data_IF_121935307259
#
_entry.id   IF_121935307259
#
_cell.length_a   1.000
_cell.length_b   1.000
_cell.length_c   1.000
_cell.angle_alpha   90.00
_cell.angle_beta   90.00
_cell.angle_gamma   90.00
#
_symmetry.space_group_name_H-M   'P 1'
#
loop_
_entity.id
_entity.type
_entity.pdbx_description
1 polymer ?
#
# COMPACT_ATOMS: atom_id res chain seq x y z
N UNK A 1 -11.98 26.65 16.06
CA UNK A 1 -11.55 25.74 15.08
C UNK A 1 -10.21 24.70 15.53
N UNK A 2 -10.66 23.89 15.95
CA UNK A 2 -9.47 22.41 16.10
C UNK A 2 -8.06 22.69 15.97
N UNK A 3 -7.16 22.97 16.65
CA UNK A 3 -5.89 22.26 15.43
C UNK A 3 -5.50 21.29 15.31
N UNK A 4 -4.24 21.14 14.53
CA UNK A 4 -4.05 19.85 13.54
C UNK A 4 -2.92 20.21 13.97
N UNK A 5 -2.32 19.01 14.39
CA UNK A 5 -0.74 17.95 14.43
C UNK A 5 -0.25 17.04 13.75
N UNK A 6 -0.21 17.41 12.61
CA UNK A 6 0.87 16.43 11.38
C UNK A 6 2.22 15.69 12.10
N UNK A 7 1.92 14.24 12.09
CA UNK A 7 3.15 13.59 12.45
C UNK A 7 3.69 13.41 11.26
N UNK A 8 5.13 13.32 11.39
CA UNK A 8 6.52 13.22 10.55
C UNK A 8 7.34 11.96 11.09
N UNK A 9 7.61 11.28 10.23
CA UNK A 9 9.03 10.23 11.32
C UNK A 9 10.19 11.22 10.29
N UNK A 10 11.36 11.42 11.65
CA UNK A 10 12.47 11.41 11.02
C UNK A 10 13.54 10.65 11.62
N UNK A 11 14.65 10.74 10.86
CA UNK A 11 15.86 10.17 11.84
C UNK A 11 16.99 11.16 11.76
N UNK A 12 17.34 11.60 12.69
CA UNK A 12 18.66 12.79 13.64
C UNK A 12 19.65 11.59 14.06
N UNK A 13 20.56 12.86 14.69
CA UNK A 13 21.65 12.12 15.63
C UNK A 13 21.12 11.37 16.92
N UNK A 14 19.85 11.66 17.30
CA UNK A 14 19.13 10.91 18.78
C UNK A 14 18.59 9.51 18.10
N UNK A 15 18.57 9.07 16.67
CA UNK A 15 17.88 7.77 16.54
C UNK A 15 16.46 8.76 15.63
N UNK A 16 15.46 6.99 15.65
CA UNK A 16 14.40 7.82 14.94
C UNK A 16 13.18 8.81 15.52
N UNK A 17 12.50 9.14 15.54
CA UNK A 17 12.05 10.50 16.01
C UNK A 17 10.39 10.42 15.34
N UNK A 18 9.53 10.91 15.72
CA UNK A 18 7.75 11.34 15.73
C UNK A 18 8.17 12.96 15.65
N UNK A 19 7.63 13.63 14.72
CA UNK A 19 7.78 15.22 14.97
C UNK A 19 6.45 15.66 14.78
N UNK A 20 6.36 16.37 15.86
CA UNK A 20 4.98 17.08 15.83
C UNK A 20 5.08 18.71 14.98
N UNK A 21 4.39 18.29 13.33
CA UNK A 21 3.63 20.07 13.13
C UNK A 21 2.84 20.40 13.60
N UNK A 22 2.63 21.51 13.79
CA UNK A 22 0.87 22.53 13.84
C UNK A 22 1.72 23.94 13.70
N UNK A 23 0.07 24.66 13.68
CA UNK A 23 0.15 26.24 13.73
C UNK A 23 0.08 26.17 15.47
N UNK A 24 1.20 27.43 15.39
CA UNK A 24 1.17 28.09 17.21
C UNK A 24 -0.22 28.01 17.51
N UNK A 25 -0.16 27.12 18.48
CA UNK A 25 -1.26 27.01 19.72
C UNK A 25 -1.09 26.94 21.08
N UNK A 26 -1.45 27.30 22.01
CA UNK A 26 -1.10 27.66 23.45
C UNK A 26 -1.49 26.43 24.41
N UNK A 27 -3.15 25.93 23.67
CA UNK A 27 -3.08 24.76 24.48
C UNK A 27 -2.28 23.57 24.28
N UNK A 28 -1.75 23.34 22.99
CA UNK A 28 -0.90 22.03 22.38
C UNK A 28 0.53 22.43 23.07
N UNK A 29 0.64 23.49 22.88
CA UNK A 29 2.34 23.77 23.26
C UNK A 29 2.23 23.71 25.37
N UNK A 30 1.08 24.09 25.79
CA UNK A 30 1.31 23.54 27.04
C UNK A 30 0.71 22.34 27.29
N UNK A 31 0.63 21.24 26.75
CA UNK A 31 0.33 19.80 26.61
C UNK A 31 1.76 19.42 25.79
N UNK A 32 1.97 19.82 25.87
CA UNK A 32 3.75 19.43 25.36
C UNK A 32 4.48 19.63 26.62
N UNK A 33 4.88 20.89 27.55
CA UNK A 33 5.31 20.57 28.07
C UNK A 33 5.08 19.78 29.72
N UNK A 34 3.70 19.76 29.88
CA UNK A 34 3.52 18.76 30.49
C UNK A 34 3.84 17.49 30.35
N UNK A 35 4.34 17.35 29.17
CA UNK A 35 4.53 15.73 28.50
C UNK A 35 6.27 15.56 28.12
N UNK A 36 7.21 15.30 29.20
CA UNK A 36 8.26 16.16 29.49
C UNK A 36 9.78 14.72 28.17
N UNK A 37 8.93 13.84 27.63
CA UNK A 37 9.06 12.79 26.43
C UNK A 37 9.44 13.64 25.09
N UNK A 38 7.82 14.64 25.13
CA UNK A 38 8.61 15.33 24.03
C UNK A 38 8.98 16.32 23.72
N UNK A 39 10.40 16.45 22.88
CA UNK A 39 11.60 17.65 23.29
C UNK A 39 11.10 18.23 22.27
N UNK A 40 11.88 19.81 22.48
CA UNK A 40 12.21 20.72 21.11
C UNK A 40 13.66 19.69 20.67
N UNK A 41 13.63 19.69 19.09
CA UNK A 41 14.75 19.58 18.51
C UNK A 41 15.67 20.76 17.65
N UNK A 42 16.43 21.26 17.77
CA UNK A 42 16.74 22.18 17.15
C UNK A 42 17.20 22.11 15.88
N UNK A 43 17.53 20.65 15.70
CA UNK A 43 18.06 20.46 14.42
C UNK A 43 17.19 20.64 13.29
N UNK A 44 15.91 19.85 13.95
CA UNK A 44 14.28 20.19 13.23
C UNK A 44 13.65 21.14 13.24
N UNK A 45 14.19 22.05 13.55
CA UNK A 45 13.19 22.77 14.69
C UNK A 45 11.18 23.02 14.41
N UNK A 46 11.49 21.37 15.35
CA UNK A 46 9.95 20.89 15.66
C UNK A 46 10.22 20.59 17.00
N UNK A 47 8.75 20.06 17.96
CA UNK A 47 9.24 19.46 18.40
C UNK A 47 8.86 17.98 18.41
N UNK A 48 9.47 17.26 19.31
CA UNK A 48 9.15 15.39 18.43
C UNK A 48 9.70 14.72 19.69
N UNK A 49 8.96 13.52 19.55
CA UNK A 49 9.11 12.31 20.42
C UNK A 49 10.29 11.22 20.25
N UNK A 50 10.45 10.55 20.91
CA UNK A 50 11.04 8.99 20.05
C UNK A 50 10.06 8.41 19.97
N UNK A 51 10.58 8.02 18.16
CA UNK A 51 10.14 6.89 17.37
C UNK A 51 9.57 5.46 18.30
N UNK A 52 9.06 4.55 18.32
CA UNK A 52 8.64 3.07 18.44
C UNK A 52 7.60 2.79 17.74
N UNK A 53 7.42 1.53 18.05
CA UNK A 53 5.90 0.85 17.53
C UNK A 53 4.99 1.43 18.22
N UNK A 54 4.51 2.18 18.97
CA UNK A 54 3.34 2.71 19.48
C UNK A 54 3.21 4.27 19.95
N UNK A 55 4.16 4.88 19.43
CA UNK A 55 4.78 6.20 19.30
C UNK A 55 3.43 7.10 18.74
N UNK A 56 2.73 6.62 17.78
CA UNK A 56 1.26 7.83 17.01
C UNK A 56 0.76 6.98 17.84
N UNK A 57 0.15 5.97 18.56
CA UNK A 57 -0.65 5.82 19.58
C UNK A 57 -0.94 6.80 20.87
N UNK A 58 0.43 6.94 21.76
CA UNK A 58 0.43 7.62 22.80
C UNK A 58 0.56 8.89 22.25
N UNK A 59 1.02 9.40 20.92
CA UNK A 59 0.59 10.81 20.83
C UNK A 59 -0.73 11.10 20.66
N UNK A 60 -1.67 10.29 20.08
CA UNK A 60 -2.80 10.57 20.05
C UNK A 60 -3.76 10.51 21.07
N UNK A 61 -3.41 9.72 22.38
CA UNK A 61 -3.75 9.64 23.68
C UNK A 61 -3.69 11.29 24.46
N UNK A 62 -2.71 11.56 23.77
CA UNK A 62 -2.11 12.62 24.58
C UNK A 62 -2.69 14.08 24.17
N UNK A 63 -3.27 13.71 22.43
CA UNK A 63 -4.17 15.10 22.29
C UNK A 63 -5.26 15.14 21.76
N UNK A 64 -5.73 13.96 21.65
CA UNK A 64 -7.09 13.68 20.88
C UNK A 64 -8.00 14.15 21.60
N UNK A 65 -8.12 15.10 22.70
CA UNK A 65 -8.56 15.93 23.55
C UNK A 65 -8.50 17.26 23.01
N UNK A 66 -7.95 17.70 22.38
CA UNK A 66 -7.77 19.48 22.12
C UNK A 66 -6.68 19.56 20.76
N UNK A 67 -6.27 18.45 19.74
CA UNK A 67 -6.08 18.63 18.29
C UNK A 67 -6.62 17.45 17.74
N UNK A 68 -6.32 17.60 16.32
CA UNK A 68 -6.94 16.43 15.84
C UNK A 68 -5.49 15.66 15.09
N UNK A 69 -4.85 14.32 14.85
CA UNK A 69 -3.93 14.32 14.90
C UNK A 69 -3.59 13.25 13.58
N UNK A 70 -2.73 13.83 12.73
CA UNK A 70 -2.62 13.71 11.43
C UNK A 70 -1.29 12.95 11.15
N UNK A 71 -1.55 11.62 10.91
CA UNK A 71 -0.41 10.29 10.73
C UNK A 71 -0.54 10.06 9.36
N UNK A 72 -1.32 10.53 8.50
CA UNK A 72 -0.69 10.30 6.91
C UNK A 72 0.22 10.19 6.61
N UNK A 73 0.88 11.56 6.75
CA UNK A 73 2.20 11.45 6.60
C UNK A 73 3.55 11.12 7.26
N UNK A 74 3.54 10.14 8.24
CA UNK A 74 4.18 9.64 8.79
C UNK A 74 4.98 9.13 8.48
N UNK A 75 4.66 8.03 7.53
CA UNK A 75 5.86 7.61 6.84
C UNK A 75 6.16 8.46 5.47
N UNK A 76 5.86 9.56 4.92
CA UNK A 76 5.61 10.47 3.61
C UNK A 76 7.69 10.79 3.94
N UNK A 77 8.41 10.39 3.45
CA UNK A 77 9.69 10.70 2.82
C UNK A 77 9.12 12.39 2.02
N UNK A 78 9.55 13.27 3.12
CA UNK A 78 9.31 14.43 2.46
C UNK A 78 10.45 14.86 1.76
N UNK A 79 10.28 15.45 0.09
CA UNK A 79 11.15 15.56 -0.81
C UNK A 79 12.10 16.74 -0.17
N UNK A 80 13.61 16.23 -0.59
CA UNK A 80 14.70 17.28 -0.41
C UNK A 80 14.00 18.65 -0.67
N UNK A 81 14.37 19.46 0.36
CA UNK A 81 14.10 20.47 0.62
C UNK A 81 14.26 21.59 -0.66
N UNK A 82 12.97 22.11 -1.09
CA UNK A 82 12.97 22.76 -2.52
C UNK A 82 13.85 24.13 -2.58
N UNK A 83 15.00 24.35 -2.01
CA UNK A 83 16.16 25.42 -1.79
C UNK A 83 16.82 25.62 -3.12
N UNK A 84 16.73 24.08 -3.77
CA UNK A 84 17.45 23.22 -5.12
C UNK A 84 16.92 23.06 -5.99
N UNK A 85 15.66 23.76 -6.55
CA UNK A 85 14.52 23.43 -7.63
C UNK A 85 15.43 24.64 -8.64
N UNK A 86 16.14 24.92 -9.79
CA UNK A 86 16.01 25.48 -11.05
C UNK A 86 15.19 24.63 -12.34
N UNK A 87 14.41 25.93 -12.56
CA UNK A 87 13.70 25.44 -13.49
C UNK A 87 14.99 24.79 -15.11
N UNK A 88 14.25 23.42 -15.14
CA UNK A 88 15.73 22.84 -16.06
C UNK A 88 16.51 21.81 -15.67
N UNK A 89 16.27 21.63 -13.98
CA UNK A 89 17.42 20.38 -13.83
C UNK A 89 16.35 19.27 -13.85
N UNK A 90 16.85 18.20 -14.48
CA UNK A 90 16.49 16.85 -14.96
C UNK A 90 16.08 15.93 -13.37
N UNK A 91 15.24 16.70 -12.57
CA UNK A 91 15.22 15.74 -11.26
C UNK A 91 14.62 14.47 -11.57
N UNK A 92 15.70 13.23 -11.62
CA UNK A 92 15.23 11.82 -11.44
C UNK A 92 14.59 11.62 -10.33
N UNK A 93 12.93 11.22 -10.35
CA UNK A 93 12.33 10.96 -8.99
C UNK A 93 13.15 9.97 -8.39
N UNK A 94 14.23 10.44 -7.44
CA UNK A 94 14.48 9.58 -6.43
C UNK A 94 13.13 9.49 -5.17
N UNK A 95 12.32 8.14 -5.73
CA UNK A 95 11.18 7.25 -5.46
C UNK A 95 10.51 6.54 -6.70
N UNK A 96 11.44 5.86 -7.64
CA UNK A 96 11.16 4.82 -8.44
C UNK A 96 10.35 3.45 -7.22
N UNK A 97 9.27 3.04 -7.44
CA UNK A 97 8.54 2.56 -6.69
C UNK A 97 9.52 0.98 -6.81
N UNK A 98 9.96 0.18 -6.48
CA UNK A 98 11.00 -1.06 -6.49
C UNK A 98 9.63 -2.06 -6.87
N UNK A 99 10.67 -2.59 -7.79
CA UNK A 99 9.52 -3.65 -8.76
C UNK A 99 10.12 -4.92 -8.63
N UNK A 100 8.99 -5.74 -8.13
CA UNK A 100 9.21 -7.18 -7.82
C UNK A 100 9.33 -8.15 -9.20
N UNK A 101 11.00 -8.95 -9.24
CA UNK A 101 10.52 -9.71 -9.96
C UNK A 101 9.92 -10.92 -9.98
N UNK A 102 9.57 -11.37 -11.12
CA UNK A 102 8.21 -12.18 -10.74
C UNK A 102 8.76 -13.66 -11.23
N UNK A 103 8.62 -15.09 -10.49
CA UNK A 103 9.00 -16.41 -11.38
C UNK A 103 8.81 -16.95 -12.44
N UNK A 104 7.52 -16.16 -12.69
CA UNK A 104 6.59 -16.88 -13.51
C UNK A 104 5.36 -15.98 -13.93
N UNK A 105 4.42 -16.61 -14.86
CA UNK A 105 2.89 -15.85 -15.09
C UNK A 105 1.63 -16.76 -15.24
N UNK A 106 0.76 -16.41 -15.13
CA UNK A 106 -0.46 -17.17 -14.80
C UNK A 106 -1.56 -16.07 -15.85
N UNK A 107 -2.18 -16.95 -16.64
CA UNK A 107 -3.68 -16.25 -17.06
C UNK A 107 -5.07 -16.83 -16.20
N UNK A 108 -5.48 -15.84 -16.22
CA UNK A 108 -6.89 -16.56 -15.70
C UNK A 108 -7.88 -16.16 -16.72
N UNK A 109 -8.72 -17.72 -17.15
CA UNK A 109 -9.63 -17.42 -18.49
C UNK A 109 -11.07 -17.89 -17.55
N UNK A 110 -12.24 -17.82 -17.85
CA UNK A 110 -13.26 -17.60 -17.92
C UNK A 110 -13.75 -19.36 -18.63
N UNK A 111 -13.93 -19.72 -17.56
CA UNK A 111 -14.61 -20.97 -17.72
C UNK A 111 -16.08 -20.97 -17.15
N UNK A 112 -17.21 -21.79 -18.30
CA UNK A 112 -18.44 -22.51 -17.80
C UNK A 112 -18.77 -23.56 -18.13
N UNK A 113 -19.11 -24.47 -17.29
CA UNK A 113 -19.56 -25.79 -17.58
C UNK A 113 -21.26 -26.32 -17.35
N UNK A 114 -22.15 -26.98 -17.94
CA UNK A 114 -23.27 -26.86 -17.32
C UNK A 114 -23.87 -26.92 -15.60
N UNK A 115 -22.98 -26.63 -15.32
CA UNK A 115 -23.15 -26.78 -13.11
C UNK A 115 -22.39 -25.54 -12.45
N UNK A 116 -21.27 -25.00 -12.87
CA UNK A 116 -20.75 -23.93 -12.37
C UNK A 116 -19.79 -22.71 -13.09
N UNK A 117 -20.05 -21.65 -13.06
CA UNK A 117 -18.84 -20.74 -13.52
C UNK A 117 -17.78 -20.82 -12.18
N UNK A 118 -16.42 -20.89 -13.30
CA UNK A 118 -15.44 -21.00 -13.08
C UNK A 118 -14.41 -19.92 -13.44
N UNK A 119 -13.34 -19.76 -12.77
CA UNK A 119 -11.81 -19.10 -13.56
C UNK A 119 -10.23 -19.97 -13.61
N UNK A 120 -10.32 -20.75 -14.69
CA UNK A 120 -9.49 -21.61 -14.68
C UNK A 120 -8.08 -20.87 -14.49
N UNK A 121 -6.90 -21.00 -14.55
CA UNK A 121 -5.64 -20.87 -14.45
C UNK A 121 -4.65 -21.60 -15.55
N UNK A 122 -4.11 -20.45 -16.36
CA UNK A 122 -3.39 -21.26 -17.22
C UNK A 122 -1.82 -20.67 -17.30
N UNK A 123 -1.26 -21.82 -16.97
CA UNK A 123 0.48 -21.43 -17.44
C UNK A 123 1.73 -22.06 -18.11
N UNK A 124 2.44 -21.44 -18.36
CA UNK A 124 3.42 -22.39 -18.95
C UNK A 124 4.32 -23.59 -17.81
N UNK A 125 3.97 -25.27 -18.90
CA UNK A 125 4.35 -26.37 -17.53
C UNK A 125 5.82 -25.69 -16.89
N UNK A 126 5.68 -25.01 -15.60
CA UNK A 126 6.79 -25.03 -14.83
C UNK A 126 6.63 -25.46 -12.90
N UNK A 127 7.35 -26.12 -12.59
CA UNK A 127 7.25 -26.69 -11.59
C UNK A 127 7.16 -25.89 -10.31
N UNK A 128 7.59 -23.98 -10.33
CA UNK A 128 7.03 -23.59 -8.73
C UNK A 128 6.15 -22.98 -9.34
N UNK A 129 5.43 -22.53 -10.46
CA UNK A 129 4.13 -22.32 -10.14
C UNK A 129 3.21 -23.31 -10.09
N UNK A 130 3.41 -24.37 -10.25
CA UNK A 130 2.71 -25.45 -9.97
C UNK A 130 2.65 -25.50 -8.38
N UNK A 131 3.42 -25.78 -7.80
CA UNK A 131 3.64 -25.52 -6.24
C UNK A 131 3.22 -24.66 -5.62
N UNK A 132 3.19 -23.37 -6.19
CA UNK A 132 2.91 -22.22 -5.48
C UNK A 132 1.17 -22.41 -5.75
N UNK A 133 0.27 -22.92 -6.67
CA UNK A 133 -0.86 -22.60 -6.94
C UNK A 133 -1.32 -24.05 -6.35
N UNK A 134 -1.01 -25.11 -5.96
CA UNK A 134 -1.24 -26.59 -5.50
C UNK A 134 -0.92 -25.90 -3.97
N UNK A 135 -0.45 -24.83 -3.07
CA UNK A 135 -0.21 -24.73 -2.17
C UNK A 135 -1.33 -23.68 -2.03
N UNK A 136 -1.78 -22.87 -2.40
CA UNK A 136 -2.26 -21.99 -2.49
C UNK A 136 -3.98 -22.46 -1.97
N UNK A 137 -4.53 -22.05 -0.65
CA UNK A 137 -5.95 -22.23 -0.17
C UNK A 137 -7.17 -22.16 -1.26
N UNK A 138 -6.66 -20.91 -2.15
CA UNK A 138 -8.03 -20.26 -2.90
C UNK A 138 -8.13 -21.19 -4.26
N UNK A 139 -7.21 -22.35 -4.64
CA UNK A 139 -7.28 -22.71 -5.88
C UNK A 139 -7.02 -24.44 -5.74
N UNK A 140 -7.96 -25.26 -6.47
CA UNK A 140 -7.95 -26.87 -6.29
C UNK A 140 -7.70 -27.15 -7.99
N UNK A 141 -6.89 -28.23 -7.73
CA UNK A 141 -7.29 -28.92 -8.72
C UNK A 141 -8.70 -29.37 -9.71
N UNK A 142 -8.91 -28.93 -10.67
CA UNK A 142 -9.93 -29.62 -11.69
C UNK A 142 -9.79 -30.23 -12.39
N UNK A 143 -9.84 -31.47 -12.42
CA UNK A 143 -9.53 -32.85 -12.82
C UNK A 143 -9.84 -32.97 -14.69
N UNK A 144 -11.39 -32.62 -14.69
CA UNK A 144 -11.35 -32.38 -16.04
C UNK A 144 -11.02 -31.43 -17.26
N UNK A 145 -10.68 -30.62 -16.45
CA UNK A 145 -10.15 -29.25 -17.05
C UNK A 145 -8.58 -29.49 -17.10
N UNK A 146 -7.79 -30.46 -16.37
CA UNK A 146 -6.65 -30.34 -16.28
C UNK A 146 -5.91 -29.15 -15.61
N UNK A 147 -6.43 -28.54 -14.97
CA UNK A 147 -6.24 -27.15 -14.62
C UNK A 147 -6.11 -27.05 -12.82
N UNK A 148 -5.72 -25.51 -12.75
CA UNK A 148 -5.92 -25.09 -11.44
C UNK A 148 -7.44 -24.43 -11.45
N UNK A 149 -8.12 -24.14 -11.04
CA UNK A 149 -9.47 -23.19 -10.81
C UNK A 149 -9.89 -22.53 -9.44
N UNK A 150 -10.17 -21.68 -9.79
CA UNK A 150 -11.19 -20.98 -8.75
C UNK A 150 -12.03 -19.97 -8.68
N UNK A 151 -13.29 -20.04 -7.53
CA UNK A 151 -14.30 -19.90 -7.55
C UNK A 151 -14.67 -18.20 -8.20
N UNK A 152 -15.64 -18.26 -8.28
CA UNK A 152 -15.81 -16.60 -9.00
C UNK A 152 -16.00 -15.91 -7.97
N UNK A 153 -16.03 -16.00 -6.78
CA UNK A 153 -16.26 -14.86 -5.71
C UNK A 153 -15.64 -13.86 -5.63
N UNK A 154 -15.65 -12.67 -4.88
CA UNK A 154 -14.65 -11.82 -5.23
C UNK A 154 -13.76 -11.33 -4.46
N UNK A 155 -14.20 -12.08 -2.78
CA UNK A 155 -13.48 -12.35 -1.58
C UNK A 155 -12.65 -13.50 -2.06
N UNK A 156 -12.81 -14.39 -2.87
CA UNK A 156 -11.73 -15.40 -3.65
C UNK A 156 -10.46 -14.86 -3.91
N UNK A 157 -10.99 -14.58 -5.35
CA UNK A 157 -9.64 -13.36 -6.08
C UNK A 157 -9.04 -12.77 -5.47
N UNK A 158 -9.60 -11.70 -4.77
CA UNK A 158 -8.67 -10.66 -3.84
C UNK A 158 -8.05 -11.50 -3.32
N UNK A 159 -8.05 -12.38 -2.28
CA UNK A 159 -7.31 -12.74 -1.26
C UNK A 159 -6.13 -13.42 -2.22
N UNK A 160 -6.76 -14.33 -3.33
CA UNK A 160 -5.85 -15.00 -4.07
C UNK A 160 -4.80 -14.27 -4.91
N UNK A 161 -5.19 -12.88 -5.57
CA UNK A 161 -4.27 -12.04 -6.32
C UNK A 161 -3.43 -11.32 -5.41
N UNK A 162 -3.83 -10.93 -3.57
CA UNK A 162 -2.92 -10.47 -2.49
C UNK A 162 -1.98 -11.46 -2.17
N UNK A 163 -2.25 -13.01 -2.22
CA UNK A 163 -1.19 -13.62 -2.05
C UNK A 163 0.05 -14.18 -3.61
N UNK A 164 -0.77 -14.64 -4.73
CA UNK A 164 0.07 -14.99 -5.30
C UNK A 164 1.06 -13.49 -6.69
N UNK A 165 0.23 -12.57 -6.53
CA UNK A 165 0.54 -11.65 -7.31
C UNK A 165 2.16 -11.23 -6.62
N UNK A 166 2.12 -11.29 -5.89
CA UNK A 166 3.54 -11.23 -4.88
C UNK A 166 4.81 -12.20 -5.65
N UNK A 167 4.50 -13.43 -6.34
CA UNK A 167 5.34 -14.40 -6.93
C UNK A 167 5.31 -14.02 -8.52
N UNK A 168 3.99 -14.02 -8.92
CA UNK A 168 3.31 -14.27 -10.42
C UNK A 168 3.46 -13.26 -10.96
N UNK A 169 3.29 -12.99 -12.00
CA UNK A 169 2.68 -11.83 -12.90
C UNK A 169 1.14 -12.90 -13.38
N UNK A 170 0.13 -12.03 -12.73
CA UNK A 170 -1.61 -12.44 -12.95
C UNK A 170 -1.50 -11.63 -14.67
N UNK A 171 -2.30 -12.50 -15.63
CA UNK A 171 -2.80 -11.60 -17.03
C UNK A 171 -4.52 -12.20 -16.69
N UNK A 172 -5.10 -11.60 -17.64
CA UNK A 172 -6.78 -12.00 -17.69
C UNK A 172 -6.58 -11.94 -19.31
N UNK A 173 -7.30 -12.95 -19.68
CA UNK A 173 -7.69 -13.61 -20.98
C UNK A 173 -8.87 -12.43 -21.33
N UNK A 174 -8.97 -12.16 -22.43
CA UNK A 174 -9.72 -11.02 -22.90
C UNK A 174 -11.18 -11.15 -22.94
N UNK A 175 -11.73 -12.41 -22.45
CA UNK A 175 -13.07 -12.94 -22.14
C UNK A 175 -13.48 -13.01 -20.65
N UNK A 176 -12.69 -12.46 -19.92
CA UNK A 176 -12.61 -12.58 -18.64
C UNK A 176 -12.86 -11.04 -18.01
N UNK A 177 -14.34 -10.52 -18.02
CA UNK A 177 -14.44 -9.04 -17.68
C UNK A 177 -14.65 -9.09 -16.01
N UNK A 178 -13.60 -8.37 -15.48
CA UNK A 178 -13.84 -7.76 -14.21
C UNK A 178 -14.09 -6.22 -13.41
N UNK A 179 -15.42 -6.25 -13.22
CA UNK A 179 -15.98 -4.79 -12.80
C UNK A 179 -15.27 -4.42 -11.41
N UNK A 180 -14.69 -5.21 -10.46
CA UNK A 180 -14.37 -5.04 -9.60
C UNK A 180 -13.33 -3.91 -9.62
N UNK A 181 -13.57 -2.64 -8.76
CA UNK A 181 -12.05 -1.84 -9.08
C UNK A 181 -11.21 -1.94 -7.86
N UNK A 182 -11.07 -3.08 -6.73
CA UNK A 182 -10.22 -3.48 -6.45
C UNK A 182 -9.63 -4.19 -6.50
N UNK A 183 -10.08 -5.15 -7.21
CA UNK A 183 -9.34 -5.99 -8.27
C UNK A 183 -8.72 -6.12 -9.49
N UNK A 184 -9.16 -4.69 -10.37
CA UNK A 184 -8.55 -4.43 -10.63
C UNK A 184 -7.29 -3.57 -10.58
N UNK A 185 -7.07 -2.82 -9.10
CA UNK A 185 -6.18 -2.02 -8.29
C UNK A 185 -4.83 -3.38 -8.21
N UNK A 186 -5.51 -4.35 -7.91
CA UNK A 186 -4.53 -5.19 -7.29
C UNK A 186 -3.47 -6.21 -8.72
N UNK A 187 -4.31 -5.99 -9.50
CA UNK A 187 -3.47 -6.26 -10.79
C UNK A 187 -3.31 -5.41 -11.61
N UNK A 188 -3.14 -3.73 -11.19
CA UNK A 188 -2.27 -2.80 -12.11
C UNK A 188 -1.31 -2.73 -10.76
N UNK A 189 -1.27 -2.95 -9.90
CA UNK A 189 -0.34 -2.72 -8.68
C UNK A 189 0.67 -4.07 -8.82
N UNK A 190 0.05 -4.97 -9.27
CA UNK A 190 1.09 -6.28 -9.04
C UNK A 190 2.71 -6.34 -9.47
N UNK A 191 2.86 -5.20 -10.26
CA UNK A 191 4.50 -5.00 -10.64
C UNK A 191 5.57 -4.19 -9.67
N UNK A 192 4.49 -3.82 -8.27
CA UNK A 192 5.92 -3.34 -7.59
C UNK A 192 5.30 -3.84 -5.50
N UNK A 193 6.60 -3.46 -5.00
CA UNK A 193 7.08 -3.53 -3.84
C UNK A 193 6.19 -3.34 -3.36
N UNK A 194 5.13 -3.78 -2.28
CA UNK A 194 4.17 -3.20 -1.24
C UNK A 194 4.69 -3.13 0.03
N UNK A 195 5.81 -2.13 -0.25
CA UNK A 195 6.42 -1.70 1.25
C UNK A 195 5.43 -0.91 2.11
N UNK A 196 6.30 -0.21 3.21
CA UNK A 196 5.85 0.04 3.99
C UNK A 196 5.30 2.02 3.51
N UNK A 197 6.14 2.18 2.15
CA UNK A 197 6.25 3.80 1.89
C UNK A 197 5.19 3.54 0.53
N UNK A 198 4.63 2.17 -0.15
CA UNK A 198 3.90 2.19 -1.06
C UNK A 198 2.35 2.73 -0.98
N UNK A 199 2.03 3.66 -1.49
CA UNK A 199 0.85 4.02 -1.50
C UNK A 199 0.20 3.32 -2.81
N UNK A 200 -0.76 2.81 -2.78
CA UNK A 200 -1.90 2.23 -3.82
C UNK A 200 -2.31 3.19 -4.35
N UNK A 201 -3.10 3.14 -5.46
CA UNK A 201 -3.34 4.03 -6.52
C UNK A 201 -4.82 4.11 -6.03
N UNK A 202 -5.63 5.48 -5.49
CA UNK A 202 -7.14 5.59 -5.08
C UNK A 202 -7.38 5.03 -6.04
N UNK A 203 -9.01 4.51 -5.25
CA UNK A 203 -9.99 3.94 -5.97
C UNK A 203 -10.46 4.63 -7.05
N UNK A 204 -10.85 5.96 -6.74
CA UNK A 204 -11.83 7.30 -7.16
C UNK A 204 -10.44 7.30 -8.75
N UNK A 205 -9.58 7.58 -8.47
CA UNK A 205 -9.21 7.39 -9.64
C UNK A 205 -8.97 6.59 -11.04
N UNK A 206 -8.90 4.76 -10.42
CA UNK A 206 -9.29 3.49 -11.28
C UNK A 206 -10.38 3.93 -12.00
N UNK A 207 -11.30 4.02 -11.15
CA UNK A 207 -13.01 4.83 -11.35
C UNK A 207 -13.20 5.23 -12.80
N UNK A 208 -12.24 6.89 -12.42
CA UNK A 208 -12.65 7.79 -13.85
C UNK A 208 -11.49 7.20 -15.09
N UNK A 209 -10.58 6.23 -15.00
CA UNK A 209 -9.60 5.80 -15.84
C UNK A 209 -10.45 4.61 -16.86
N UNK A 210 -10.94 3.69 -16.07
CA UNK A 210 -11.58 2.52 -16.52
C UNK A 210 -13.41 2.39 -16.33
N UNK A 211 -13.74 3.52 -16.67
CA UNK A 211 -15.33 3.64 -16.00
C UNK A 211 -16.23 2.31 -16.40
N UNK A 212 -16.09 1.48 -17.71
CA UNK A 212 -16.68 0.29 -18.16
C UNK A 212 -15.95 -0.96 -17.80
N UNK A 213 -14.90 -1.21 -16.71
CA UNK A 213 -14.09 -2.20 -16.94
C UNK A 213 -13.49 -2.86 -17.99
N UNK A 214 -12.58 -3.71 -17.95
CA UNK A 214 -11.28 -4.65 -18.82
C UNK A 214 -12.18 -5.87 -19.05
#
# INVERSE_FOLDING_TARGET
>A
MRPIIYLNHRVSQHGDLCVLLFKKNDAVLRRIQQNGWIRWQPELRAYAAPSGENAIGHIIDVFEDIAEVNSSYFHARLKESAEQVTIGDTHYFKGILEKIEKVGSITLVPVKNDQERLIAITFKNNKSTFRLLKASEYTHWHNELRSFVIAPKRWTLIRFLEEISTRLRVKMHNELSIVDYRIIQLLFEQAYQKDLYFKSCPIEFIKFYAPESI
#
